data_IF_019009811786
#
_entry.id   IF_019009811786
#
_cell.length_a   1.000
_cell.length_b   1.000
_cell.length_c   1.000
_cell.angle_alpha   90.00
_cell.angle_beta   90.00
_cell.angle_gamma   90.00
#
_symmetry.space_group_name_H-M   'P 1'
#
loop_
_entity.id
_entity.type
_entity.pdbx_description
1 polymer ?
#
# COMPACT_ATOMS: atom_id res chain seq x y z
N UNK A 1 12.57 25.08 10.23
CA UNK A 1 12.87 23.35 10.35
C UNK A 1 13.09 22.48 9.36
N UNK A 2 14.63 21.71 9.57
CA UNK A 2 15.07 21.14 8.89
C UNK A 2 14.56 19.67 9.73
N UNK A 3 14.46 18.93 8.02
CA UNK A 3 14.07 17.76 7.84
C UNK A 3 14.54 16.80 7.45
N UNK A 4 14.98 15.60 8.11
CA UNK A 4 15.75 14.84 7.79
C UNK A 4 14.87 13.26 7.24
N UNK A 5 15.01 12.94 5.99
CA UNK A 5 14.63 11.38 5.78
C UNK A 5 15.41 10.19 5.83
N UNK A 6 15.50 9.68 6.34
CA UNK A 6 15.76 8.12 6.77
C UNK A 6 15.49 7.42 6.16
N UNK A 7 15.92 6.37 5.34
CA UNK A 7 15.72 5.63 4.04
C UNK A 7 15.84 4.26 4.35
N UNK A 8 15.63 3.09 4.91
CA UNK A 8 16.06 1.81 4.68
C UNK A 8 15.41 0.55 3.77
N UNK A 9 16.33 0.47 2.90
CA UNK A 9 15.70 -0.24 1.91
C UNK A 9 16.07 -1.49 2.12
N UNK A 10 15.25 -2.55 1.41
CA UNK A 10 15.16 -4.32 0.99
C UNK A 10 15.57 -4.14 -0.38
N UNK A 11 15.81 -5.53 -1.01
CA UNK A 11 15.65 -5.81 -2.37
C UNK A 11 14.36 -5.61 -3.06
N UNK A 12 13.09 -5.40 -2.41
CA UNK A 12 12.05 -4.98 -2.96
C UNK A 12 10.97 -4.18 -1.69
N UNK A 13 11.57 -3.40 -1.23
CA UNK A 13 10.81 -2.40 -0.11
C UNK A 13 11.64 -1.24 -0.27
N UNK A 14 11.32 0.27 0.13
CA UNK A 14 11.76 0.96 0.77
C UNK A 14 11.52 1.84 1.54
N UNK A 15 11.30 1.84 2.71
CA UNK A 15 10.75 2.42 3.95
C UNK A 15 11.41 3.59 4.96
N UNK A 16 10.37 4.71 4.68
CA UNK A 16 11.01 6.27 4.71
C UNK A 16 10.41 6.77 5.79
N UNK A 17 11.43 7.59 6.74
CA UNK A 17 10.90 8.36 7.95
C UNK A 17 11.50 9.66 7.78
N UNK A 18 10.22 10.59 8.07
CA UNK A 18 10.81 12.16 8.46
C UNK A 18 10.64 12.36 9.37
N UNK A 19 11.78 12.91 10.17
CA UNK A 19 12.92 13.16 11.35
C UNK A 19 12.61 14.63 11.64
N UNK A 20 12.28 15.30 12.76
CA UNK A 20 12.73 16.27 13.48
C UNK A 20 14.02 15.89 13.30
N UNK A 21 14.50 17.78 13.68
CA UNK A 21 15.77 18.19 14.29
C UNK A 21 16.21 17.72 15.99
N UNK A 22 14.85 17.41 16.67
CA UNK A 22 14.85 16.86 17.86
C UNK A 22 15.02 15.26 17.78
N UNK A 23 14.88 14.70 16.78
CA UNK A 23 14.78 13.25 16.92
C UNK A 23 13.38 12.48 16.89
N UNK A 24 12.56 13.69 16.82
CA UNK A 24 11.22 12.71 16.31
C UNK A 24 10.59 12.49 15.00
N UNK A 25 9.87 11.36 15.13
CA UNK A 25 9.77 11.10 13.71
C UNK A 25 8.49 11.61 13.66
N UNK A 26 8.24 12.56 12.60
CA UNK A 26 7.41 13.83 11.92
C UNK A 26 6.25 12.60 10.65
N UNK A 27 7.03 11.94 10.50
CA UNK A 27 6.08 11.36 9.03
C UNK A 27 6.47 9.91 8.63
N UNK A 28 5.77 8.59 8.15
CA UNK A 28 6.53 7.69 7.71
C UNK A 28 5.65 7.11 6.64
N UNK A 29 5.99 6.40 5.49
CA UNK A 29 5.49 5.20 4.92
C UNK A 29 6.80 4.01 4.28
N UNK A 30 6.05 3.53 3.45
CA UNK A 30 6.32 1.96 3.13
C UNK A 30 6.38 1.72 1.25
N UNK A 31 6.93 2.03 0.47
CA UNK A 31 7.36 1.64 -1.18
C UNK A 31 7.33 0.42 -1.39
N UNK A 32 6.66 -0.49 -1.60
CA UNK A 32 6.90 -2.07 -1.64
C UNK A 32 6.51 -2.30 -3.26
N UNK A 33 7.42 -3.37 -3.84
CA UNK A 33 7.77 -3.40 -5.89
C UNK A 33 6.58 -4.85 -5.15
N UNK A 34 5.66 -4.99 -5.44
CA UNK A 34 4.30 -6.11 -5.72
C UNK A 34 4.62 -6.74 -6.93
N UNK A 35 4.13 -7.97 -7.42
CA UNK A 35 3.98 -8.31 -8.40
C UNK A 35 2.39 -8.38 -8.72
N UNK A 36 1.92 -7.61 -9.65
CA UNK A 36 -0.07 -7.21 -10.16
C UNK A 36 0.05 -7.82 -11.34
N UNK A 37 -1.33 -8.18 -11.63
CA UNK A 37 -2.22 -9.14 -12.69
C UNK A 37 -2.58 -7.68 -13.26
N UNK A 38 -2.39 -7.38 -14.68
CA UNK A 38 -2.87 -6.08 -15.26
C UNK A 38 -3.13 -6.95 -16.89
N UNK A 39 -4.15 -6.68 -17.03
CA UNK A 39 -4.56 -7.40 -18.98
C UNK A 39 -4.03 -8.59 -18.72
N UNK A 40 -4.17 -9.22 -18.18
CA UNK A 40 -3.94 -10.87 -18.42
C UNK A 40 -2.62 -10.96 -18.06
N UNK A 41 -1.64 -9.92 -18.05
CA UNK A 41 0.02 -9.95 -17.41
C UNK A 41 0.19 -9.73 -16.04
N UNK A 42 1.33 -10.29 -16.18
CA UNK A 42 2.29 -9.61 -14.59
C UNK A 42 3.02 -8.44 -14.98
N UNK A 43 3.04 -7.72 -14.25
CA UNK A 43 3.97 -6.65 -13.91
C UNK A 43 4.06 -6.42 -12.51
N UNK A 44 5.50 -5.35 -12.03
CA UNK A 44 5.89 -5.32 -11.02
C UNK A 44 4.96 -3.91 -11.02
N UNK A 45 4.52 -3.41 -9.90
CA UNK A 45 3.73 -2.41 -9.65
C UNK A 45 4.61 -1.78 -8.01
N UNK A 46 4.58 -0.69 -7.46
CA UNK A 46 4.83 0.12 -6.78
C UNK A 46 3.66 -0.05 -5.84
N UNK A 47 3.75 -0.72 -4.49
CA UNK A 47 2.58 -0.01 -3.41
C UNK A 47 2.79 0.52 -2.68
N UNK A 48 2.26 1.62 -2.43
CA UNK A 48 2.37 2.57 -1.65
C UNK A 48 1.37 2.48 -0.25
N UNK A 49 2.07 1.85 0.76
CA UNK A 49 1.40 1.81 2.31
C UNK A 49 1.74 2.30 3.61
N UNK A 50 0.93 3.06 3.88
CA UNK A 50 1.09 3.22 5.84
C UNK A 50 2.05 4.47 5.29
N UNK A 51 0.94 5.72 4.21
CA UNK A 51 1.47 6.68 4.80
C UNK A 51 0.93 7.35 5.87
N UNK A 52 1.83 7.93 6.70
CA UNK A 52 1.34 8.66 7.56
C UNK A 52 2.00 9.82 8.40
N UNK A 53 1.06 10.91 9.05
CA UNK A 53 1.82 12.15 9.24
C UNK A 53 1.57 12.39 10.67
N UNK A 54 2.30 12.37 11.50
CA UNK A 54 1.55 12.95 12.88
C UNK A 54 0.98 14.47 12.64
N UNK A 55 -0.24 14.56 13.62
CA UNK A 55 -1.46 15.51 13.76
C UNK A 55 -0.34 17.09 13.51
N UNK A 56 0.71 17.34 14.56
CA UNK A 56 1.07 18.22 14.50
C UNK A 56 2.23 19.04 13.55
N UNK A 57 2.64 17.78 12.59
CA UNK A 57 3.65 17.78 11.78
C UNK A 57 2.62 17.97 10.40
N UNK A 58 1.64 17.99 10.29
CA UNK A 58 0.69 18.10 8.79
C UNK A 58 0.45 19.43 7.99
N UNK A 59 0.46 19.77 7.18
CA UNK A 59 0.58 20.70 6.13
C UNK A 59 2.01 21.01 5.66
N UNK A 60 3.01 20.63 6.21
CA UNK A 60 4.38 21.07 5.45
C UNK A 60 5.09 19.94 4.38
N UNK A 61 3.94 19.34 3.67
CA UNK A 61 4.96 19.06 2.69
C UNK A 61 5.47 17.84 2.95
N UNK A 62 5.51 16.97 3.90
CA UNK A 62 6.45 15.82 3.73
C UNK A 62 6.41 14.88 3.31
N UNK A 63 4.66 14.58 3.15
CA UNK A 63 3.84 13.14 1.99
C UNK A 63 4.36 13.71 0.82
N UNK A 64 4.52 14.77 0.26
CA UNK A 64 4.77 14.90 -1.16
C UNK A 64 6.58 14.87 -1.63
N UNK A 65 7.45 14.99 -0.45
CA UNK A 65 9.00 14.83 -0.39
C UNK A 65 8.91 13.24 -0.59
N UNK A 66 8.03 12.74 0.30
CA UNK A 66 8.20 11.04 0.55
C UNK A 66 8.07 10.42 -0.73
N UNK A 67 6.98 10.66 -1.61
CA UNK A 67 5.82 10.25 -2.83
C UNK A 67 7.04 10.20 -4.07
N UNK A 68 7.89 11.59 -3.78
CA UNK A 68 8.45 11.62 -4.81
C UNK A 68 9.77 10.96 -4.35
N UNK A 69 10.15 10.75 -3.27
CA UNK A 69 11.25 9.46 -3.27
C UNK A 69 11.39 8.16 -3.51
N UNK A 70 10.03 7.68 -3.02
CA UNK A 70 8.96 6.48 -3.19
C UNK A 70 9.11 6.24 -4.81
N UNK A 71 8.54 6.93 -5.54
CA UNK A 71 8.51 6.88 -7.12
C UNK A 71 9.50 6.89 -7.64
N UNK A 72 10.55 7.55 -7.10
CA UNK A 72 11.70 7.49 -8.05
C UNK A 72 12.56 6.20 -7.84
N UNK A 73 12.70 5.34 -6.41
CA UNK A 73 12.95 4.10 -5.98
C UNK A 73 12.09 3.35 -7.35
N UNK A 74 10.43 3.33 -7.04
CA UNK A 74 9.89 2.76 -8.05
C UNK A 74 10.55 2.59 -9.41
N UNK A 75 10.68 3.49 -9.95
CA UNK A 75 10.93 3.62 -11.34
C UNK A 75 12.21 2.84 -11.40
N UNK A 76 12.99 3.15 -10.89
CA UNK A 76 14.40 2.40 -10.83
C UNK A 76 14.94 1.51 -10.76
N UNK A 77 13.98 0.74 -9.90
CA UNK A 77 13.25 -0.89 -9.86
C UNK A 77 12.56 -1.14 -11.38
N UNK A 78 12.21 -0.45 -12.02
CA UNK A 78 11.29 -0.69 -13.26
C UNK A 78 9.92 -1.02 -13.21
N UNK A 79 9.23 -0.40 -11.76
CA UNK A 79 7.61 -0.76 -11.54
C UNK A 79 7.33 0.60 -12.83
N UNK A 80 6.38 0.47 -13.63
CA UNK A 80 5.09 1.35 -14.93
C UNK A 80 4.45 2.22 -13.36
N UNK A 81 3.74 1.36 -12.82
CA UNK A 81 2.78 2.28 -12.40
C UNK A 81 3.06 2.32 -10.60
N UNK A 82 2.92 2.88 -10.08
CA UNK A 82 2.38 2.97 -8.55
C UNK A 82 1.03 2.95 -8.06
N UNK A 83 0.72 2.20 -6.77
CA UNK A 83 -0.73 1.74 -6.57
C UNK A 83 -1.11 1.86 -5.17
N UNK A 84 -2.12 2.43 -4.52
CA UNK A 84 -2.19 2.60 -2.97
C UNK A 84 -3.56 2.36 -3.01
N UNK A 85 -4.30 2.22 -1.48
CA UNK A 85 -5.55 1.94 -1.01
C UNK A 85 -5.53 3.70 -0.75
N UNK A 86 -6.79 4.42 -1.44
CA UNK A 86 -7.05 5.71 -1.07
C UNK A 86 -7.90 6.18 0.52
N UNK A 87 -7.21 6.85 1.15
CA UNK A 87 -8.29 6.93 2.39
C UNK A 87 -8.97 8.34 2.23
N UNK A 88 -8.41 8.86 1.04
CA UNK A 88 -9.08 10.11 0.57
C UNK A 88 -8.61 10.22 -1.42
N UNK A 89 -9.36 10.54 -2.03
CA UNK A 89 -9.40 10.31 -4.11
C UNK A 89 -8.40 11.73 -4.37
N UNK A 90 -9.77 12.78 -3.68
CA UNK A 90 -9.03 13.94 -3.80
C UNK A 90 -7.49 14.13 -3.20
N UNK A 91 -7.28 13.78 -1.81
CA UNK A 91 -5.53 14.29 -1.72
C UNK A 91 -5.07 13.14 -2.72
N UNK A 92 -4.61 12.56 -3.10
CA UNK A 92 -4.14 11.25 -3.89
C UNK A 92 -4.37 12.22 -5.38
N UNK A 93 -5.12 12.51 -5.81
CA UNK A 93 -5.19 13.47 -7.23
C UNK A 93 -3.82 14.17 -7.66
N UNK A 94 -3.98 14.63 -6.26
CA UNK A 94 -3.11 16.13 -6.12
C UNK A 94 -1.61 15.39 -6.53
N UNK A 95 -1.38 14.26 -6.54
CA UNK A 95 -0.29 13.49 -6.96
C UNK A 95 -0.10 12.72 -7.98
N UNK A 96 -1.09 12.97 -8.81
CA UNK A 96 -1.60 12.38 -10.18
C UNK A 96 -1.93 10.69 -10.10
N UNK A 97 -2.39 10.55 -8.60
CA UNK A 97 -3.25 9.24 -8.92
C UNK A 97 -4.67 9.39 -9.16
N UNK A 98 -5.06 8.52 -9.73
CA UNK A 98 -6.70 8.04 -10.64
C UNK A 98 -7.60 6.97 -9.83
N UNK A 99 -8.63 6.92 -9.22
CA UNK A 99 -9.62 5.90 -9.01
C UNK A 99 -9.52 5.05 -9.91
N UNK A 100 -9.42 3.49 -9.85
CA UNK A 100 -9.49 2.40 -10.74
C UNK A 100 -10.25 1.44 -10.40
N UNK A 101 -10.61 1.15 -8.89
CA UNK A 101 -11.33 0.15 -8.20
C UNK A 101 -12.27 0.45 -6.98
N UNK A 102 -13.01 0.32 -6.65
CA UNK A 102 -13.36 0.26 -5.22
C UNK A 102 -13.07 -1.08 -4.57
N UNK A 103 -13.38 -1.05 -3.11
CA UNK A 103 -13.82 -2.02 -2.18
C UNK A 103 -14.97 -1.91 -1.68
N UNK A 104 -15.70 -3.20 -1.77
CA UNK A 104 -16.86 -3.15 -1.54
C UNK A 104 -16.97 -3.96 0.01
N UNK A 105 -17.13 -3.68 1.29
CA UNK A 105 -17.23 -4.49 2.33
C UNK A 105 -18.73 -4.29 2.83
N UNK A 106 -18.97 -6.35 2.24
CA UNK A 106 -20.43 -6.29 3.26
C UNK A 106 -20.26 -6.73 4.66
N UNK A 107 -20.91 -6.57 5.34
CA UNK A 107 -20.99 -7.19 6.56
C UNK A 107 -22.65 -7.52 7.03
N UNK A 108 -22.88 -8.96 7.35
CA UNK A 108 -24.29 -8.90 8.17
C UNK A 108 -23.84 -10.23 9.24
N UNK A 109 -25.23 -10.34 10.19
CA UNK A 109 -24.62 -11.18 11.34
C UNK A 109 -24.40 -12.49 11.03
N UNK A 110 -22.94 -13.43 12.02
CA UNK A 110 -22.87 -14.57 11.36
C UNK A 110 -24.06 -15.68 11.35
N UNK A 111 -25.46 -15.17 12.51
CA UNK A 111 -26.37 -16.44 12.24
C UNK A 111 -27.14 -16.04 10.68
N UNK A 112 -27.02 -14.79 10.19
CA UNK A 112 -26.97 -15.39 8.56
C UNK A 112 -26.90 -16.77 7.68
N UNK A 113 -25.50 -16.74 8.09
CA UNK A 113 -25.11 -18.24 7.86
C UNK A 113 -25.25 -19.26 8.06
N UNK A 114 -26.51 -19.64 9.26
CA UNK A 114 -27.09 -20.64 9.45
C UNK A 114 -27.74 -21.71 8.47
N UNK A 115 -28.22 -20.90 7.50
CA UNK A 115 -28.91 -21.40 6.51
C UNK A 115 -28.17 -22.13 5.46
N UNK A 116 -26.91 -21.54 5.19
CA UNK A 116 -25.90 -22.20 4.29
C UNK A 116 -25.25 -23.47 4.68
N UNK A 117 -25.34 -24.72 3.96
CA UNK A 117 -25.28 -25.20 4.15
C UNK A 117 -23.65 -25.54 3.57
N UNK A 118 -23.18 -26.78 5.10
CA UNK A 118 -21.68 -26.88 5.06
C UNK A 118 -21.34 -28.42 3.92
N UNK A 119 -21.12 -28.12 2.82
CA UNK A 119 -20.43 -28.43 1.78
C UNK A 119 -18.95 -28.97 1.76
N UNK A 120 -18.09 -29.84 2.23
CA UNK A 120 -16.60 -30.50 2.92
C UNK A 120 -16.35 -30.31 3.90
N UNK A 121 -14.75 -30.60 3.76
CA UNK A 121 -13.72 -30.23 5.15
C UNK A 121 -13.45 -28.67 5.43
N UNK A 122 -12.83 -28.61 6.19
CA UNK A 122 -11.67 -27.73 7.04
C UNK A 122 -10.82 -28.13 6.34
N UNK A 123 -9.81 -27.21 5.05
CA UNK A 123 -8.31 -27.98 4.98
C UNK A 123 -7.38 -26.41 5.28
N UNK A 124 -6.15 -27.20 5.99
CA UNK A 124 -5.47 -25.97 6.04
C UNK A 124 -5.16 -25.59 4.70
N UNK A 125 -4.79 -24.21 4.92
CA UNK A 125 -4.48 -23.62 3.40
C UNK A 125 -2.74 -23.65 3.50
N UNK A 126 -2.10 -24.54 2.65
CA UNK A 126 -0.38 -24.56 1.82
C UNK A 126 -0.13 -23.78 1.18
N UNK A 127 0.66 -23.84 1.11
CA UNK A 127 1.59 -23.12 -0.64
C UNK A 127 1.33 -23.74 -1.97
N UNK A 128 1.18 -25.08 -1.63
CA UNK A 128 0.83 -25.72 -2.89
C UNK A 128 -0.64 -26.31 -3.27
N UNK A 129 -1.85 -25.50 -2.30
CA UNK A 129 -3.09 -25.49 -2.50
C UNK A 129 -3.88 -23.87 -2.83
N UNK A 130 -2.57 -22.67 -2.82
CA UNK A 130 -2.97 -21.42 -2.94
C UNK A 130 -3.34 -21.35 -4.62
N UNK A 131 -2.84 -22.34 -5.21
CA UNK A 131 -2.75 -21.99 -6.86
C UNK A 131 -4.65 -22.45 -7.14
N UNK A 132 -5.14 -23.33 -6.42
CA UNK A 132 -6.15 -23.39 -6.36
C UNK A 132 -7.67 -22.37 -6.50
N UNK A 133 -7.22 -22.14 -5.37
CA UNK A 133 -8.30 -20.41 -4.65
C UNK A 133 -7.64 -19.22 -5.50
N UNK A 134 -6.91 -19.06 -6.48
CA UNK A 134 -6.46 -17.72 -7.08
C UNK A 134 -6.81 -17.86 -8.77
N UNK A 135 -7.57 -19.10 -9.62
CA UNK A 135 -7.92 -18.94 -10.42
C UNK A 135 -9.10 -18.24 -10.84
#
# INVERSE_FOLDING_TARGET
>A
MEVTFVKEFTDKSLHIRAMSESGDEMASGTFALKEMRFGGKYITALAVCGLETKPQYRRQGLIRRMMNIGETFGREKGAPIAVLHAFSFDFYRRYGYERVSDTVITSFPIETLGFVPFFGGLVQLTKELVPAFVA
#
